data_IF_605963128724
#
_entry.id   IF_605963128724
#
_cell.length_a   1.000
_cell.length_b   1.000
_cell.length_c   1.000
_cell.angle_alpha   90.00
_cell.angle_beta   90.00
_cell.angle_gamma   90.00
#
_symmetry.space_group_name_H-M   'P 1'
#
loop_
_entity.id
_entity.type
_entity.pdbx_description
1 polymer ?
#
# COMPACT_ATOMS: atom_id res chain seq x y z
N UNK A 1 -4.77 42.66 -17.87
CA UNK A 1 -4.86 42.65 -16.79
C UNK A 1 -4.95 40.75 -16.79
N UNK A 2 -3.50 40.06 -16.44
CA UNK A 2 -3.91 38.83 -15.24
C UNK A 2 -2.25 38.72 -14.94
N UNK A 3 -2.18 39.15 -13.96
CA UNK A 3 -0.47 39.32 -12.59
C UNK A 3 0.05 38.20 -13.05
N UNK A 4 0.97 37.79 -14.04
CA UNK A 4 2.06 36.31 -13.66
C UNK A 4 3.00 37.15 -12.51
N UNK A 5 3.11 36.38 -11.21
CA UNK A 5 3.88 36.78 -10.31
C UNK A 5 5.42 36.16 -10.59
N UNK A 6 6.33 37.01 -10.70
CA UNK A 6 7.56 36.41 -11.14
C UNK A 6 8.12 35.93 -9.51
N UNK A 7 8.57 34.80 -9.90
CA UNK A 7 9.47 33.95 -8.48
C UNK A 7 8.82 32.81 -7.65
N UNK A 8 7.86 32.19 -7.90
CA UNK A 8 7.64 30.80 -7.72
C UNK A 8 8.70 29.86 -8.31
N UNK A 9 9.81 28.56 -7.46
CA UNK A 9 10.26 27.84 -7.90
C UNK A 9 8.96 26.75 -8.37
N UNK A 10 9.13 25.92 -9.18
CA UNK A 10 8.28 25.03 -10.03
C UNK A 10 8.10 24.08 -8.70
N UNK A 11 7.03 24.26 -7.95
CA UNK A 11 6.52 23.19 -7.16
C UNK A 11 6.06 22.15 -8.36
N UNK A 12 7.02 21.53 -8.45
CA UNK A 12 6.39 20.03 -9.40
C UNK A 12 6.26 19.40 -7.49
N UNK A 13 5.20 19.16 -7.51
CA UNK A 13 3.85 18.23 -6.57
C UNK A 13 3.58 17.22 -7.85
N UNK A 14 4.60 16.01 -7.80
CA UNK A 14 4.23 15.00 -8.33
C UNK A 14 2.88 14.03 -7.85
N UNK A 15 2.08 14.35 -8.20
CA UNK A 15 0.76 12.99 -7.60
C UNK A 15 1.00 12.04 -8.34
N UNK A 16 1.45 11.11 -7.55
CA UNK A 16 1.40 9.72 -7.87
C UNK A 16 0.02 9.15 -7.16
N UNK A 17 -0.56 9.30 -8.36
CA UNK A 17 -2.47 8.21 -8.22
C UNK A 17 -2.03 7.28 -8.01
N UNK A 18 -3.23 7.04 -6.59
CA UNK A 18 -3.19 5.74 -5.86
C UNK A 18 -4.97 5.42 -6.05
N UNK A 19 -5.06 4.34 -6.99
CA UNK A 19 -6.02 3.81 -6.61
C UNK A 19 -6.75 2.98 -5.56
N UNK A 20 -7.58 4.12 -4.93
CA UNK A 20 -8.28 3.11 -3.74
C UNK A 20 -9.45 3.05 -4.21
N UNK A 21 -9.38 1.07 -4.40
CA UNK A 21 -10.79 0.72 -5.40
C UNK A 21 -11.46 0.14 -3.95
N UNK A 22 -12.98 0.75 -3.78
CA UNK A 22 -13.38 0.42 -2.77
C UNK A 22 -15.05 0.91 -3.30
N UNK A 23 -16.20 0.24 -2.82
CA UNK A 23 -17.48 0.52 -3.39
C UNK A 23 -17.92 2.15 -2.31
N UNK A 24 -18.09 3.22 -3.24
CA UNK A 24 -18.45 4.29 -2.86
C UNK A 24 -19.13 4.44 -1.15
N UNK A 25 -20.09 3.64 -1.49
CA UNK A 25 -20.99 3.82 -0.22
C UNK A 25 -21.04 2.76 0.95
N UNK A 26 -19.66 2.40 0.91
CA UNK A 26 -19.00 1.24 1.99
C UNK A 26 -18.05 2.22 2.41
N UNK A 27 -17.07 2.90 1.68
CA UNK A 27 -16.31 4.05 2.21
C UNK A 27 -17.16 4.75 3.16
N UNK A 28 -17.96 5.77 2.86
CA UNK A 28 -18.65 6.54 3.06
C UNK A 28 -19.83 5.80 4.62
N UNK A 29 -20.35 5.03 4.72
CA UNK A 29 -20.37 4.00 6.01
C UNK A 29 -19.61 3.97 6.79
N UNK A 30 -18.97 3.39 6.57
CA UNK A 30 -17.31 3.65 7.28
C UNK A 30 -17.43 4.73 8.24
N UNK A 31 -17.22 5.79 7.25
CA UNK A 31 -17.25 7.44 7.81
C UNK A 31 -18.40 8.11 8.76
N UNK A 32 -19.72 7.33 7.86
CA UNK A 32 -20.79 8.05 9.01
C UNK A 32 -20.98 6.90 10.63
N UNK A 33 -19.75 5.91 10.76
CA UNK A 33 -20.36 4.90 12.21
C UNK A 33 -19.29 5.71 13.25
N UNK A 34 -19.21 7.38 13.13
CA UNK A 34 -18.80 7.74 14.24
C UNK A 34 -19.46 8.04 15.31
N UNK A 35 -20.79 7.37 14.82
CA UNK A 35 -22.10 7.66 15.93
C UNK A 35 -22.20 5.98 16.58
N UNK A 36 -22.49 6.22 18.28
CA UNK A 36 -22.94 5.08 18.99
C UNK A 36 -24.23 4.36 18.59
N UNK A 37 -24.35 3.42 18.23
CA UNK A 37 -25.16 2.42 17.97
C UNK A 37 -24.92 0.89 18.59
N UNK A 38 -25.24 0.07 19.45
CA UNK A 38 -24.99 -0.96 19.97
C UNK A 38 -26.41 -2.09 19.07
N UNK A 39 -25.30 -2.59 18.03
CA UNK A 39 -26.02 -3.78 17.58
C UNK A 39 -24.45 -5.12 17.41
N UNK A 40 -24.46 -6.00 18.37
CA UNK A 40 -23.37 -7.10 18.24
C UNK A 40 -23.61 -7.48 16.99
N UNK A 41 -23.51 -8.02 15.68
CA UNK A 41 -23.07 -8.93 14.91
C UNK A 41 -22.33 -8.44 13.70
N UNK A 42 -21.75 -9.34 13.18
CA UNK A 42 -20.58 -8.64 12.24
C UNK A 42 -19.46 -7.78 12.86
N UNK A 43 -18.44 -8.15 13.07
CA UNK A 43 -17.36 -6.81 13.36
C UNK A 43 -17.19 -5.92 12.15
N UNK A 44 -17.70 -4.94 12.47
CA UNK A 44 -17.91 -3.99 11.43
C UNK A 44 -16.51 -3.18 11.00
N UNK A 45 -15.81 -3.25 9.57
CA UNK A 45 -14.87 -2.82 9.48
C UNK A 45 -14.35 -0.93 9.83
N UNK A 46 -13.42 -0.93 11.06
CA UNK A 46 -12.90 0.06 11.21
C UNK A 46 -12.27 0.75 10.77
N UNK A 47 -12.62 2.05 10.42
CA UNK A 47 -11.92 3.19 9.72
C UNK A 47 -10.78 3.34 10.46
N UNK A 48 -10.48 3.12 11.27
CA UNK A 48 -9.34 2.85 11.67
C UNK A 48 -8.55 1.88 11.48
N UNK A 49 -8.96 0.86 11.62
CA UNK A 49 -8.10 -0.37 10.50
C UNK A 49 -7.23 0.14 9.38
N UNK A 50 -8.61 0.22 8.42
CA UNK A 50 -7.90 1.19 6.98
C UNK A 50 -7.09 2.22 6.99
N UNK A 51 -7.34 3.54 8.15
CA UNK A 51 -6.38 4.32 8.15
C UNK A 51 -4.72 4.01 9.20
N UNK A 52 -4.90 2.62 9.65
CA UNK A 52 -3.42 2.04 9.98
C UNK A 52 -2.90 1.09 8.75
N UNK A 53 -3.67 0.41 8.12
CA UNK A 53 -3.17 0.15 6.68
C UNK A 53 -2.43 1.01 5.89
N UNK A 54 -3.70 1.97 5.13
CA UNK A 54 -2.92 2.87 4.52
C UNK A 54 -1.77 3.78 5.20
N UNK A 55 -1.38 3.81 6.62
CA UNK A 55 -0.62 4.46 7.15
C UNK A 55 0.74 3.67 6.78
N UNK A 56 0.57 2.25 7.19
CA UNK A 56 1.56 1.24 6.93
C UNK A 56 2.31 1.29 4.98
N UNK A 57 1.43 1.35 4.45
CA UNK A 57 1.81 1.67 2.93
C UNK A 57 2.38 2.61 2.68
N UNK A 58 1.92 4.18 3.17
CA UNK A 58 2.42 5.48 2.71
C UNK A 58 3.91 5.24 3.47
N UNK A 59 4.43 4.39 4.85
CA UNK A 59 5.25 4.12 5.31
C UNK A 59 6.35 3.38 5.01
N UNK A 60 5.88 2.43 4.19
CA UNK A 60 6.85 1.39 2.72
C UNK A 60 6.88 2.24 2.20
N UNK A 61 6.32 3.00 1.05
CA UNK A 61 6.65 4.01 -0.35
C UNK A 61 7.95 4.80 0.34
N UNK A 62 7.54 5.43 1.35
CA UNK A 62 8.66 6.54 1.84
C UNK A 62 9.92 5.77 2.27
N UNK A 63 10.01 4.40 2.58
CA UNK A 63 10.76 3.81 3.30
C UNK A 63 11.67 3.04 2.35
N UNK A 64 11.21 2.63 0.65
CA UNK A 64 12.06 1.94 -0.06
C UNK A 64 12.41 3.73 -0.97
N UNK A 65 11.24 4.92 -1.05
CA UNK A 65 12.20 6.03 -1.94
C UNK A 65 13.46 6.37 -1.08
N UNK A 66 13.16 6.92 0.14
CA UNK A 66 14.45 6.79 1.16
C UNK A 66 15.65 5.49 0.90
N UNK A 67 15.42 4.50 0.90
CA UNK A 67 16.76 3.54 0.34
C UNK A 67 17.22 3.70 -0.77
N UNK A 68 16.08 3.47 -1.69
CA UNK A 68 16.70 4.03 -3.43
C UNK A 68 17.60 5.42 -3.53
N UNK A 69 17.43 6.45 -2.54
CA UNK A 69 17.91 7.24 -3.10
C UNK A 69 19.31 7.60 -2.19
N UNK A 70 19.44 6.28 -0.70
CA UNK A 70 20.63 6.31 -0.07
C UNK A 70 21.17 5.35 -0.57
N UNK A 71 20.74 4.19 -1.55
CA UNK A 71 21.99 3.39 -2.12
C UNK A 71 22.66 3.80 -3.79
N UNK A 72 21.65 5.28 -4.20
CA UNK A 72 22.20 5.29 -5.03
C UNK A 72 21.81 4.65 -6.77
N UNK A 73 20.85 3.58 -6.50
CA UNK A 73 20.62 2.84 -6.86
C UNK A 73 19.70 3.20 -8.63
N UNK A 74 18.62 4.27 -9.01
CA UNK A 74 18.60 4.75 -10.17
C UNK A 74 19.88 5.40 -10.84
N UNK A 75 20.75 5.88 -10.53
CA UNK A 75 22.17 6.59 -10.62
C UNK A 75 23.13 5.92 -10.67
N UNK A 76 23.63 4.49 -10.46
CA UNK A 76 24.25 3.27 -10.37
C UNK A 76 23.90 2.92 -12.02
N UNK A 77 24.80 3.10 -12.70
CA UNK A 77 24.78 2.37 -13.97
C UNK A 77 25.07 0.64 -14.13
N UNK A 78 25.18 0.16 -12.75
CA UNK A 78 24.65 -1.07 -12.35
C UNK A 78 24.05 -1.55 -12.26
N UNK A 79 23.23 -0.51 -10.99
CA UNK A 79 22.55 -1.29 -10.33
C UNK A 79 21.15 -2.15 -11.07
N UNK A 80 21.34 -3.42 -10.59
CA UNK A 80 20.12 -4.52 -11.21
C UNK A 80 18.62 -3.89 -10.48
N UNK A 81 18.04 -3.96 -10.91
CA UNK A 81 16.94 -3.99 -11.15
C UNK A 81 15.94 -4.91 -10.30
N UNK A 82 16.33 -6.33 -10.42
CA UNK A 82 15.95 -7.32 -9.60
C UNK A 82 15.89 -6.47 -8.17
N UNK A 83 17.21 -6.66 -8.18
CA UNK A 83 17.70 -5.78 -6.33
C UNK A 83 17.10 -4.77 -5.66
N UNK A 84 16.32 -4.06 -6.44
CA UNK A 84 15.54 -2.75 -6.35
C UNK A 84 13.95 -3.40 -5.94
N UNK A 85 13.84 -4.40 -6.79
CA UNK A 85 12.33 -4.88 -6.15
C UNK A 85 12.20 -5.93 -5.65
N UNK A 86 13.54 -6.76 -5.24
CA UNK A 86 13.68 -7.67 -3.81
C UNK A 86 13.37 -6.62 -2.34
N UNK A 87 14.40 -5.28 -2.33
CA UNK A 87 14.07 -4.82 -1.75
C UNK A 87 13.02 -3.94 -1.20
N UNK A 88 12.49 -3.38 -2.49
CA UNK A 88 11.13 -3.24 -2.30
C UNK A 88 10.13 -3.85 -1.32
N UNK A 89 9.67 -5.07 -2.58
CA UNK A 89 9.22 -6.24 -2.00
C UNK A 89 9.52 -6.58 -0.28
N UNK A 90 10.38 -6.47 0.51
CA UNK A 90 10.58 -7.50 1.71
C UNK A 90 10.31 -5.94 2.61
N UNK A 91 10.54 -4.69 1.82
CA UNK A 91 10.03 -3.55 3.05
C UNK A 91 8.84 -3.31 3.60
N UNK A 92 8.00 -3.92 2.02
CA UNK A 92 6.51 -3.86 2.02
C UNK A 92 6.10 -4.91 3.14
N UNK A 93 6.43 -6.43 2.76
CA UNK A 93 6.14 -7.37 3.20
C UNK A 93 6.39 -7.52 4.64
N UNK A 94 7.35 -6.71 5.15
CA UNK A 94 8.00 -6.60 6.57
C UNK A 94 7.29 -5.09 7.51
N UNK A 95 6.49 -4.02 7.08
CA UNK A 95 5.58 -3.09 7.10
C UNK A 95 4.54 -3.36 7.30
N UNK A 96 4.09 -4.23 6.24
CA UNK A 96 2.70 -4.54 6.27
C UNK A 96 2.67 -5.45 7.41
N UNK A 97 2.94 -6.66 7.71
CA UNK A 97 3.47 -7.64 8.63
C UNK A 97 3.12 -6.61 9.71
N UNK A 98 4.24 -5.74 10.09
CA UNK A 98 4.11 -5.52 11.96
C UNK A 98 2.49 -4.83 12.10
N UNK A 99 1.63 -4.45 11.50
CA UNK A 99 1.05 -3.42 11.41
C UNK A 99 -0.41 -4.12 11.86
N UNK A 100 -0.32 -6.17 12.04
CA UNK A 100 -1.42 -6.43 12.84
C UNK A 100 -2.83 -6.26 12.66
N UNK A 101 -3.26 -5.77 11.45
CA UNK A 101 -4.53 -5.42 10.51
C UNK A 101 -4.40 -6.53 8.82
N UNK A 102 -3.46 -6.94 8.99
CA UNK A 102 -3.51 -7.50 7.79
C UNK A 102 -3.34 -9.55 7.76
N UNK A 103 -3.71 -10.30 6.90
CA UNK A 103 -3.96 -11.50 7.19
C UNK A 103 -3.29 -12.11 6.44
N UNK A 104 -3.06 -11.78 4.92
CA UNK A 104 -2.65 -12.33 3.76
C UNK A 104 -2.21 -11.19 2.95
N UNK A 105 -0.78 -11.21 2.07
CA UNK A 105 -0.17 -10.26 1.41
C UNK A 105 0.46 -10.71 0.19
N UNK A 106 -0.54 -10.14 -0.79
CA UNK A 106 0.24 -11.15 -2.08
C UNK A 106 0.94 -9.72 -3.21
N UNK A 107 2.04 -9.91 -3.30
CA UNK A 107 3.35 -9.45 -4.29
C UNK A 107 2.93 -9.83 -5.47
N UNK A 108 3.28 -8.91 -6.52
CA UNK A 108 3.84 -9.16 -7.84
C UNK A 108 4.85 -10.03 -8.08
N UNK A 109 5.99 -9.68 -7.23
CA UNK A 109 7.30 -9.97 -7.34
C UNK A 109 7.11 -11.87 -6.31
N UNK A 110 5.88 -11.84 -6.31
CA UNK A 110 6.23 -13.62 -5.54
C UNK A 110 4.91 -14.15 -6.18
N UNK A 111 5.56 -15.53 -6.63
CA UNK A 111 5.08 -16.46 -6.89
C UNK A 111 3.04 -17.29 -5.83
N UNK A 112 4.34 -17.10 -4.31
CA UNK A 112 3.54 -17.34 -3.05
C UNK A 112 3.05 -16.51 -2.65
N UNK A 113 1.46 -16.32 -2.25
CA UNK A 113 1.03 -15.33 -1.33
C UNK A 113 1.71 -15.18 0.31
N UNK A 114 1.68 -14.11 0.90
CA UNK A 114 2.73 -14.33 2.17
C UNK A 114 1.54 -14.36 3.18
N UNK A 115 0.71 -15.23 3.57
CA UNK A 115 0.43 -15.88 4.96
C UNK A 115 0.73 -15.09 6.08
N UNK A 116 0.04 -14.37 7.05
CA UNK A 116 0.44 -13.44 8.53
C UNK A 116 -0.09 -14.73 9.49
N UNK A 117 1.54 -14.55 10.20
CA UNK A 117 0.48 -15.79 11.34
C UNK A 117 -0.32 -15.45 12.47
N UNK A 118 -1.00 -16.67 12.73
CA UNK A 118 -2.30 -16.74 13.28
C UNK A 118 -2.00 -15.67 14.73
N UNK A 119 -1.08 -15.78 15.45
CA UNK A 119 -1.15 -14.51 16.47
C UNK A 119 -1.02 -13.14 15.84
N UNK A 120 -0.88 -12.34 15.18
CA UNK A 120 -1.02 -11.49 14.33
C UNK A 120 -1.86 -10.70 13.50
N UNK A 121 -2.62 -11.82 12.91
CA UNK A 121 -3.37 -12.41 11.61
C UNK A 121 -4.28 -10.81 11.70
N UNK A 122 -4.61 -9.79 11.16
CA UNK A 122 -6.25 -9.00 10.95
C UNK A 122 -6.82 -9.71 10.12
N UNK A 123 -7.32 -8.62 9.68
CA UNK A 123 -8.79 -8.78 8.84
C UNK A 123 -8.57 -8.58 7.31
N UNK A 124 -7.77 -7.86 6.91
CA UNK A 124 -7.46 -7.42 5.12
C UNK A 124 -6.33 -8.31 4.94
N UNK A 125 -6.10 -8.18 3.37
CA UNK A 125 -5.45 -8.81 2.33
C UNK A 125 -4.98 -7.51 1.63
N UNK A 126 -4.04 -7.45 1.54
CA UNK A 126 -3.06 -6.27 0.96
C UNK A 126 -2.65 -6.73 -0.63
N UNK A 127 -3.12 -6.75 -1.73
CA UNK A 127 -2.36 -6.96 -3.17
C UNK A 127 -1.18 -5.47 -3.41
N UNK A 128 -0.69 -5.94 -4.28
CA UNK A 128 0.97 -4.95 -4.14
C UNK A 128 1.43 -5.23 -5.43
N UNK A 129 1.76 -4.26 -6.38
CA UNK A 129 2.98 -4.11 -6.36
C UNK A 129 3.74 -3.21 -6.17
N UNK A 130 4.91 -3.30 -5.54
CA UNK A 130 5.48 -2.39 -4.51
C UNK A 130 5.95 -1.37 -5.75
N UNK A 131 6.65 -1.43 -6.62
CA UNK A 131 7.18 -0.34 -7.87
C UNK A 131 6.77 -0.30 -8.73
N UNK A 132 5.58 0.30 -9.00
CA UNK A 132 5.22 0.41 -10.90
C UNK A 132 6.28 1.79 -11.09
N UNK A 133 6.55 0.88 -12.54
CA UNK A 133 7.24 1.90 -13.41
C UNK A 133 7.86 1.39 -14.51
N UNK A 134 7.19 1.42 -15.86
CA UNK A 134 7.61 0.75 -17.04
C UNK A 134 8.90 1.24 -17.77
N UNK A 135 9.70 0.34 -17.57
CA UNK A 135 10.69 -0.29 -18.76
C UNK A 135 12.01 1.44 -18.03
N UNK A 136 13.34 -0.05 -17.52
CA UNK A 136 14.25 0.64 -17.18
C UNK A 136 14.98 1.57 -16.55
N UNK A 137 16.39 1.58 -15.41
CA UNK A 137 16.62 2.47 -14.43
C UNK A 137 17.26 3.64 -15.29
N UNK A 138 17.37 4.65 -15.21
CA UNK A 138 16.88 5.14 -14.31
C UNK A 138 15.05 5.79 -14.17
N UNK A 139 14.37 5.25 -13.18
CA UNK A 139 13.28 5.50 -12.95
C UNK A 139 13.25 6.89 -12.13
N UNK A 140 13.07 7.53 -12.43
CA UNK A 140 12.77 9.13 -11.87
C UNK A 140 11.25 9.17 -11.02
N UNK A 141 10.37 8.25 -11.69
CA UNK A 141 8.78 8.30 -10.66
C UNK A 141 8.65 7.16 -10.56
N UNK A 142 9.18 6.39 -9.37
CA UNK A 142 8.75 5.59 -8.43
C UNK A 142 7.27 5.76 -8.24
N UNK A 143 6.15 4.47 -8.59
CA UNK A 143 5.12 4.99 -7.66
C UNK A 143 4.99 3.20 -7.19
N UNK A 144 3.57 2.62 -6.51
CA UNK A 144 3.09 1.63 -6.23
C UNK A 144 1.79 1.68 -6.49
N UNK A 145 1.23 0.27 -7.17
CA UNK A 145 -0.31 0.09 -7.09
C UNK A 145 -0.46 -0.84 -5.94
N UNK A 146 -1.55 -0.68 -5.24
CA UNK A 146 -2.36 -1.82 -4.85
C UNK A 146 -3.78 -1.68 -4.20
N UNK A 147 -3.96 -2.95 -4.15
CA UNK A 147 -5.47 -3.34 -3.52
C UNK A 147 -5.66 -3.83 -2.02
N UNK A 148 -6.92 -3.22 -1.23
CA UNK A 148 -7.05 -3.65 0.18
C UNK A 148 -8.47 -4.10 -0.18
N UNK A 149 -8.82 -5.60 0.28
CA UNK A 149 -9.70 -6.47 0.21
C UNK A 149 -9.91 -7.09 2.04
N UNK A 150 -11.02 -7.25 1.92
CA UNK A 150 -11.71 -7.58 3.35
C UNK A 150 -11.61 -9.05 3.48
N UNK A 151 -10.99 -10.08 4.00
CA UNK A 151 -11.05 -11.47 4.01
C UNK A 151 -12.48 -11.89 4.65
N UNK A 152 -13.45 -12.42 3.59
CA UNK A 152 -14.31 -12.99 3.69
C UNK A 152 -14.58 -13.89 4.39
N UNK A 153 -13.46 -15.08 3.95
CA UNK A 153 -13.54 -16.60 4.57
C UNK A 153 -13.04 -16.43 6.24
N UNK A 154 -13.80 -17.49 6.92
CA UNK A 154 -13.21 -18.00 8.03
C UNK A 154 -12.09 -18.51 8.50
N UNK A 155 -11.38 -18.24 9.20
CA UNK A 155 -10.25 -18.78 9.49
C UNK A 155 -8.63 -18.71 8.04
N UNK A 156 -8.15 -19.24 7.84
CA UNK A 156 -7.24 -18.84 7.03
C UNK A 156 -7.64 -18.40 5.76
N UNK A 157 -6.96 -17.25 5.54
CA UNK A 157 -7.16 -16.53 4.14
C UNK A 157 -7.02 -17.57 3.04
N UNK A 158 -7.78 -17.06 1.85
CA UNK A 158 -7.75 -18.02 0.41
C UNK A 158 -7.59 -16.86 -0.36
N UNK A 159 -6.84 -17.24 -1.90
CA UNK A 159 -6.84 -16.93 -2.61
C UNK A 159 -8.33 -16.14 -3.40
N UNK A 160 -9.06 -17.00 -3.47
CA UNK A 160 -10.65 -16.06 -3.72
C UNK A 160 -10.90 -15.04 -2.71
N UNK A 161 -10.48 -14.93 -1.60
CA UNK A 161 -11.29 -13.64 -0.56
C UNK A 161 -10.54 -12.22 -1.36
N UNK A 162 -10.00 -12.24 -2.27
CA UNK A 162 -9.45 -11.12 -3.34
C UNK A 162 -10.32 -11.22 -4.56
N UNK A 163 -11.53 -11.50 -4.54
CA UNK A 163 -12.51 -11.42 -5.92
C UNK A 163 -13.57 -10.70 -5.40
#
# INVERSE_FOLDING_TARGET
DDMLIPGLPPQVGHTITTYLIGSRNQILKLLDHSGLGHDESEASDSVHDLVMILTSITTAIKTVGAQVKRLGLPRAATANPKVLNQLANETWINTLRSNRRCSMLVSEDREEPVVVDQESMGRYIVVFDPLTGLAEPPCEDMGAIFGIFRQRSQGVPKLDDVT
#
